data_IF_688235725036
#
_entry.id   IF_688235725036
#
_cell.length_a   1.000
_cell.length_b   1.000
_cell.length_c   1.000
_cell.angle_alpha   90.00
_cell.angle_beta   90.00
_cell.angle_gamma   90.00
#
_symmetry.space_group_name_H-M   'P 1'
#
loop_
_entity.id
_entity.type
_entity.pdbx_description
1 polymer ?
#
# COMPACT_ATOMS: atom_id res chain seq x y z
N UNK A 1 -16.58 63.94 -5.55
CA UNK A 1 -16.21 63.00 -4.82
C UNK A 1 -17.59 62.25 -4.49
N UNK A 2 -18.56 62.02 -4.31
CA UNK A 2 -19.61 60.81 -4.36
C UNK A 2 -19.74 60.22 -5.48
N UNK A 3 -19.13 60.27 -6.85
CA UNK A 3 -19.25 59.50 -8.01
C UNK A 3 -17.81 58.40 -7.80
N UNK A 4 -16.60 58.84 -7.02
CA UNK A 4 -15.60 58.01 -6.62
C UNK A 4 -15.35 57.00 -5.70
N UNK A 5 -17.23 58.10 -4.72
CA UNK A 5 -16.75 56.81 -3.46
C UNK A 5 -17.38 55.21 -3.98
N UNK A 6 -18.92 55.65 -5.18
CA UNK A 6 -19.45 54.63 -5.62
C UNK A 6 -18.81 53.88 -5.86
N UNK A 7 -17.60 54.30 -7.07
CA UNK A 7 -17.08 53.21 -7.99
C UNK A 7 -16.13 53.02 -7.07
N UNK A 8 -15.77 52.82 -5.90
CA UNK A 8 -15.17 52.49 -4.99
C UNK A 8 -15.67 51.18 -4.26
N UNK A 9 -16.95 51.45 -4.13
CA UNK A 9 -17.31 50.35 -3.29
C UNK A 9 -17.87 49.01 -4.54
N UNK A 10 -18.22 49.83 -5.58
CA UNK A 10 -18.43 48.54 -6.32
C UNK A 10 -17.18 47.31 -6.87
N UNK A 11 -16.16 48.48 -6.70
CA UNK A 11 -15.05 47.57 -7.02
C UNK A 11 -14.57 46.76 -5.89
N UNK A 12 -14.73 47.52 -4.15
CA UNK A 12 -14.54 46.55 -3.74
C UNK A 12 -15.89 45.06 -3.72
N UNK A 13 -17.03 45.46 -3.74
CA UNK A 13 -17.62 43.96 -3.84
C UNK A 13 -17.59 43.20 -5.11
N UNK A 14 -17.11 43.60 -6.07
CA UNK A 14 -16.65 43.07 -7.11
C UNK A 14 -15.37 42.01 -6.71
N UNK A 15 -14.31 42.27 -6.13
CA UNK A 15 -12.88 41.74 -5.46
C UNK A 15 -13.71 40.74 -4.44
N UNK A 16 -14.57 41.53 -3.55
CA UNK A 16 -15.32 40.55 -2.56
C UNK A 16 -16.19 38.86 -3.03
N UNK A 17 -16.79 39.39 -4.43
CA UNK A 17 -17.19 38.31 -5.13
C UNK A 17 -16.24 36.84 -6.10
N UNK A 18 -14.95 37.76 -6.30
CA UNK A 18 -14.03 37.06 -6.96
C UNK A 18 -13.03 36.09 -6.10
N UNK A 19 -13.10 36.71 -5.09
CA UNK A 19 -12.52 36.37 -3.80
C UNK A 19 -13.68 34.63 -3.26
N UNK A 20 -14.34 34.93 -3.36
CA UNK A 20 -15.56 34.01 -2.29
C UNK A 20 -14.97 33.00 -3.79
N UNK A 21 -15.51 33.04 -5.22
CA UNK A 21 -15.28 32.21 -6.48
C UNK A 21 -13.72 31.29 -6.64
N UNK A 22 -13.19 31.63 -6.06
CA UNK A 22 -11.49 31.84 -6.31
C UNK A 22 -11.68 30.70 -4.91
N UNK A 23 -12.31 30.63 -3.60
CA UNK A 23 -11.85 30.22 -2.31
C UNK A 23 -12.96 28.56 -2.60
N UNK A 24 -14.18 28.94 -3.40
CA UNK A 24 -14.73 27.83 -3.71
C UNK A 24 -14.15 27.15 -4.54
N UNK A 25 -14.09 27.58 -5.59
CA UNK A 25 -13.52 26.88 -6.70
C UNK A 25 -12.02 25.93 -6.05
N UNK A 26 -11.19 26.59 -4.95
CA UNK A 26 -10.16 25.88 -4.77
C UNK A 26 -10.38 24.44 -3.85
N UNK A 27 -11.70 24.72 -2.74
CA UNK A 27 -12.25 23.93 -2.07
C UNK A 27 -13.07 22.96 -3.01
N UNK A 28 -13.88 23.20 -4.00
CA UNK A 28 -14.24 22.14 -4.81
C UNK A 28 -13.52 21.28 -5.71
N UNK A 29 -12.00 21.46 -6.03
CA UNK A 29 -10.79 20.85 -6.24
C UNK A 29 -10.21 19.94 -5.47
N UNK A 30 -10.54 20.35 -4.09
CA UNK A 30 -10.20 19.76 -3.16
C UNK A 30 -11.10 18.15 -3.00
N UNK A 31 -11.94 18.60 -2.94
CA UNK A 31 -13.39 17.74 -2.66
C UNK A 31 -13.43 16.97 -3.73
N UNK A 32 -13.32 17.05 -5.31
CA UNK A 32 -12.48 16.14 -6.16
C UNK A 32 -11.93 15.39 -6.29
N UNK A 33 -10.66 15.58 -5.78
CA UNK A 33 -9.91 14.76 -5.41
C UNK A 33 -10.46 13.72 -4.23
N UNK A 34 -10.87 13.48 -3.90
CA UNK A 34 -11.80 12.20 -2.33
C UNK A 34 -12.95 11.88 -3.27
N UNK A 35 -13.38 11.87 -4.33
CA UNK A 35 -14.90 11.27 -4.75
C UNK A 35 -14.80 9.89 -5.18
N UNK A 36 -13.17 9.38 -5.23
CA UNK A 36 -13.12 7.96 -5.26
C UNK A 36 -12.32 7.45 -3.93
N UNK A 37 -13.15 7.18 -2.71
CA UNK A 37 -12.81 7.58 -1.45
C UNK A 37 -12.85 6.09 -1.33
N UNK A 38 -11.87 5.13 -1.42
CA UNK A 38 -10.94 4.60 -0.50
C UNK A 38 -10.55 5.00 0.67
N UNK A 39 -10.69 4.68 2.23
CA UNK A 39 -10.62 5.18 3.12
C UNK A 39 -9.15 5.72 3.37
N UNK A 40 -9.10 6.62 4.55
CA UNK A 40 -7.55 7.18 4.20
C UNK A 40 -6.93 6.29 4.89
N UNK A 41 -7.49 4.96 5.99
CA UNK A 41 -6.45 3.80 6.35
C UNK A 41 -6.31 2.81 5.40
N UNK A 42 -7.03 2.74 4.42
CA UNK A 42 -7.11 1.65 2.78
C UNK A 42 -5.52 2.40 2.34
N UNK A 43 -5.69 3.69 1.74
CA UNK A 43 -4.32 4.35 1.07
C UNK A 43 -3.70 4.12 1.80
N UNK A 44 -3.09 4.47 3.11
CA UNK A 44 -1.89 4.20 3.76
C UNK A 44 -2.02 2.91 3.89
N UNK A 45 -2.83 1.52 3.69
CA UNK A 45 -1.72 0.33 3.91
C UNK A 45 -1.34 0.12 2.50
N UNK A 46 -1.55 0.43 1.38
CA UNK A 46 -1.66 0.70 0.28
C UNK A 46 -0.22 0.98 -0.06
N UNK A 47 0.27 2.20 0.46
CA UNK A 47 1.06 2.95 0.41
C UNK A 47 2.48 2.21 1.25
N UNK A 48 1.93 1.50 2.37
CA UNK A 48 3.05 0.82 3.26
C UNK A 48 3.23 -1.08 2.70
N UNK A 49 2.29 -1.38 1.63
CA UNK A 49 2.68 -2.47 1.18
C UNK A 49 3.59 -1.93 -0.31
N UNK A 50 3.22 -0.87 -0.85
CA UNK A 50 3.64 -0.35 -2.02
C UNK A 50 5.42 -0.63 -1.67
N UNK A 51 5.71 0.31 -0.10
CA UNK A 51 7.08 0.68 -0.05
C UNK A 51 7.70 -1.07 0.44
N UNK A 52 7.37 -1.76 0.59
CA UNK A 52 7.97 -2.72 1.13
C UNK A 52 7.54 -4.24 -0.03
N UNK A 53 7.04 -4.48 -0.86
CA UNK A 53 6.67 -4.94 -2.28
C UNK A 53 7.84 -5.81 -2.35
N UNK A 54 8.91 -5.32 -3.06
CA UNK A 54 10.26 -5.05 -3.60
C UNK A 54 10.90 -5.90 -2.75
N UNK A 55 10.42 -5.93 -1.21
CA UNK A 55 11.46 -6.69 -0.27
C UNK A 55 10.99 -7.83 0.12
N UNK A 56 9.42 -7.77 0.03
CA UNK A 56 8.56 -8.99 0.29
C UNK A 56 8.76 -9.90 -0.62
N UNK A 57 8.39 -9.47 -1.83
CA UNK A 57 8.96 -10.50 -3.20
C UNK A 57 9.95 -10.73 -3.51
N UNK A 58 10.95 -10.18 -2.94
CA UNK A 58 12.37 -10.95 -2.59
C UNK A 58 12.45 -12.20 -2.00
N UNK A 59 12.16 -11.78 -0.59
CA UNK A 59 12.27 -12.90 0.50
C UNK A 59 11.30 -14.37 0.11
N UNK A 60 9.99 -13.74 -0.25
CA UNK A 60 9.19 -14.83 -0.82
C UNK A 60 9.95 -15.73 -1.71
N UNK A 61 10.23 -15.09 -3.08
CA UNK A 61 11.44 -16.02 -3.86
C UNK A 61 12.14 -16.58 -3.34
N UNK A 62 13.28 -16.20 -2.27
CA UNK A 62 14.36 -16.63 -1.75
C UNK A 62 13.60 -17.78 -0.78
N UNK A 63 12.79 -17.70 0.10
CA UNK A 63 12.23 -19.13 0.30
C UNK A 63 11.41 -19.70 -0.34
N UNK A 64 10.78 -19.70 -1.54
CA UNK A 64 9.93 -20.87 -2.46
C UNK A 64 11.31 -21.27 -3.29
N UNK A 65 12.46 -20.60 -3.79
CA UNK A 65 13.44 -21.20 -4.70
C UNK A 65 13.72 -22.38 -4.13
N UNK A 66 13.48 -22.55 -2.70
CA UNK A 66 13.86 -24.58 -2.51
C UNK A 66 13.35 -25.24 -2.89
N UNK A 67 11.90 -24.80 -2.94
CA UNK A 67 10.20 -25.82 -3.40
C UNK A 67 9.50 -26.04 -4.54
N UNK A 68 10.20 -24.54 -5.63
CA UNK A 68 10.05 -24.46 -6.79
C UNK A 68 11.09 -23.99 -8.04
N UNK A 69 11.20 -24.28 -8.97
CA UNK A 69 12.12 -23.98 -10.20
C UNK A 69 11.35 -22.71 -10.74
N UNK A 70 10.62 -22.00 -10.81
CA UNK A 70 10.22 -21.14 -10.99
C UNK A 70 9.71 -19.68 -10.33
N UNK A 71 9.56 -18.82 -11.23
CA UNK A 71 9.40 -17.01 -10.66
C UNK A 71 8.06 -17.49 -9.74
N UNK A 72 7.86 -16.66 -8.42
CA UNK A 72 6.87 -16.86 -7.72
C UNK A 72 6.48 -15.33 -7.55
N UNK A 73 5.54 -15.19 -8.14
CA UNK A 73 4.41 -13.84 -7.91
C UNK A 73 4.32 -13.54 -6.97
N UNK A 74 4.56 -12.22 -6.24
CA UNK A 74 3.39 -11.54 -5.47
C UNK A 74 3.48 -10.16 -5.62
N UNK A 75 1.30 -10.25 -5.12
CA UNK A 75 0.29 -8.59 -5.90
C UNK A 75 0.68 -7.73 -4.58
N UNK A 76 0.36 -7.16 -4.49
CA UNK A 76 0.02 -5.87 -4.23
C UNK A 76 -1.60 -6.16 -3.27
N UNK A 77 -2.44 -6.49 -4.34
CA UNK A 77 -3.93 -6.60 -3.85
C UNK A 77 -3.54 -7.69 -2.84
N UNK A 78 -2.71 -8.72 -3.29
CA UNK A 78 -2.77 -10.27 -2.86
C UNK A 78 -1.88 -9.74 -1.28
N UNK A 79 -1.29 -9.07 -0.59
CA UNK A 79 -0.69 -8.81 0.02
C UNK A 79 -1.37 -7.62 0.96
N UNK A 80 -1.13 -7.96 2.38
CA UNK A 80 -2.08 -7.57 3.68
C UNK A 80 -1.27 -7.32 4.59
N UNK A 81 -1.70 -6.42 5.10
CA UNK A 81 -0.89 -5.76 6.44
C UNK A 81 -1.93 -6.51 7.93
N UNK A 82 -1.06 -7.58 8.44
CA UNK A 82 -1.77 -7.90 9.66
C UNK A 82 -1.44 -7.65 10.97
N UNK A 83 -0.62 -6.72 11.38
CA UNK A 83 -0.59 -6.14 12.94
C UNK A 83 0.88 -5.00 11.99
N UNK A 84 0.59 -3.76 12.64
CA UNK A 84 1.62 -2.68 12.54
C UNK A 84 1.25 -2.55 14.56
N UNK A 85 2.60 -2.53 15.15
CA UNK A 85 3.19 -2.66 16.33
C UNK A 85 4.36 -1.21 16.57
N UNK A 86 3.99 -0.50 17.55
CA UNK A 86 4.74 0.16 18.28
C UNK A 86 6.08 -0.59 19.34
N UNK A 87 6.87 -0.62 19.00
CA UNK A 87 8.01 -1.16 20.06
C UNK A 87 8.57 -0.53 20.51
N UNK A 88 9.97 -0.77 21.53
CA UNK A 88 10.38 -0.10 22.49
C UNK A 88 11.50 0.36 21.31
N UNK A 89 11.87 1.86 22.06
CA UNK A 89 13.30 2.31 21.15
C UNK A 89 12.93 2.83 19.70
N UNK A 90 11.75 3.28 19.63
CA UNK A 90 10.92 3.77 18.45
C UNK A 90 11.02 3.22 17.36
N UNK A 91 11.24 1.72 17.47
CA UNK A 91 11.47 0.73 16.34
C UNK A 91 9.18 0.74 15.98
N UNK A 92 9.37 0.32 14.60
CA UNK A 92 8.59 -0.41 14.04
C UNK A 92 8.08 -1.72 13.64
N UNK A 93 7.35 -2.64 14.35
CA UNK A 93 7.17 -3.81 13.31
C UNK A 93 5.61 -3.72 12.63
N UNK A 94 6.08 -4.09 11.44
CA UNK A 94 4.64 -4.49 10.64
C UNK A 94 4.95 -6.13 10.40
N UNK A 95 4.01 -6.63 10.38
CA UNK A 95 3.74 -7.98 9.57
C UNK A 95 2.94 -7.75 8.61
N UNK A 96 3.24 -9.01 7.52
CA UNK A 96 2.63 -8.50 6.07
C UNK A 96 1.66 -10.35 6.21
N UNK A 97 0.67 -10.51 5.47
CA UNK A 97 0.00 -11.41 5.00
C UNK A 97 0.23 -11.63 3.84
N UNK A 98 0.75 -12.34 3.07
CA UNK A 98 1.03 -12.87 1.76
C UNK A 98 0.40 -13.94 1.19
N UNK A 99 -0.23 -13.63 0.19
CA UNK A 99 -0.63 -15.40 -0.85
C UNK A 99 0.31 -15.26 -2.39
N UNK A 100 1.71 -16.45 -2.16
CA UNK A 100 2.50 -16.10 -3.17
C UNK A 100 1.61 -16.96 -4.34
N UNK A 101 2.17 -16.58 -5.76
CA UNK A 101 1.61 -17.20 -6.91
C UNK A 101 2.47 -17.66 -7.76
N UNK A 102 2.15 -18.99 -8.50
CA UNK A 102 2.56 -19.39 -9.78
C UNK A 102 1.99 -19.07 -11.11
N UNK A 103 2.53 -18.81 -11.79
CA UNK A 103 1.69 -17.87 -12.97
C UNK A 103 0.31 -16.42 -12.82
N UNK A 104 -0.45 -17.04 -13.63
CA UNK A 104 -1.55 -15.92 -13.27
C UNK A 104 -2.82 -16.33 -12.13
N UNK A 105 -2.50 -16.18 -11.23
CA UNK A 105 -3.78 -16.19 -9.85
C UNK A 105 -3.66 -17.46 -9.91
N UNK A 106 -2.29 -18.25 -9.21
CA UNK A 106 -3.03 -19.99 -8.79
C UNK A 106 -2.43 -19.68 -7.45
N UNK A 107 -2.52 -19.53 -6.43
CA UNK A 107 -1.99 -18.71 -5.30
C UNK A 107 -1.31 -20.60 -4.74
N UNK A 108 0.11 -20.72 -4.23
CA UNK A 108 0.67 -21.78 -3.54
C UNK A 108 0.86 -21.78 -1.92
N UNK A 109 0.56 -20.80 -1.43
CA UNK A 109 0.29 -21.29 -0.30
C UNK A 109 -0.14 -19.57 0.34
N UNK A 110 -0.27 -19.44 1.60
CA UNK A 110 -0.10 -17.93 2.29
C UNK A 110 1.09 -17.83 3.77
N UNK A 111 1.84 -17.18 3.94
CA UNK A 111 2.90 -16.48 4.33
C UNK A 111 2.67 -14.98 5.13
N UNK A 112 3.29 -15.47 6.54
CA UNK A 112 3.57 -14.51 7.38
C UNK A 112 4.90 -13.80 7.71
N UNK A 113 5.45 -12.70 6.85
CA UNK A 113 6.43 -11.83 7.08
C UNK A 113 6.42 -10.50 8.09
N UNK A 114 7.47 -10.84 9.31
CA UNK A 114 7.71 -9.54 10.01
C UNK A 114 9.03 -8.99 9.88
N UNK A 115 8.58 -7.80 9.69
CA UNK A 115 9.64 -6.92 9.45
C UNK A 115 9.40 -5.52 10.68
N UNK A 116 11.32 -5.46 10.87
CA UNK A 116 11.26 -4.12 11.69
C UNK A 116 12.27 -2.96 10.95
N UNK A 117 11.10 -2.06 11.32
CA UNK A 117 11.69 -1.33 11.23
C UNK A 117 12.43 0.17 12.11
N UNK A 118 13.85 0.05 12.03
CA UNK A 118 14.37 1.11 12.95
C UNK A 118 14.29 2.71 12.80
N UNK A 119 14.76 3.84 13.99
CA UNK A 119 13.84 5.00 14.20
C UNK A 119 14.69 5.72 12.98
N UNK A 120 15.65 5.11 11.82
CA UNK A 120 16.13 6.44 10.88
C UNK A 120 15.60 5.84 9.85
N UNK A 121 14.66 4.23 9.55
CA UNK A 121 13.61 4.20 8.61
C UNK A 121 13.71 2.76 8.11
N UNK A 122 14.74 2.33 8.32
CA UNK A 122 15.79 0.99 7.95
C UNK A 122 14.46 -0.52 7.97
N UNK A 123 14.11 -1.07 6.86
CA UNK A 123 13.30 -2.15 7.11
C UNK A 123 13.91 -3.40 7.06
N UNK A 124 13.90 -4.16 8.12
CA UNK A 124 14.62 -5.46 7.83
C UNK A 124 14.04 -6.55 8.24
N UNK A 125 13.64 -7.75 7.56
CA UNK A 125 12.97 -8.76 7.26
C UNK A 125 13.43 -9.83 8.62
N UNK A 126 12.39 -10.11 9.53
CA UNK A 126 12.99 -10.52 11.34
C UNK A 126 12.62 -11.90 11.47
N UNK A 127 11.11 -12.45 11.04
CA UNK A 127 10.66 -13.60 10.97
C UNK A 127 10.19 -13.98 9.41
N UNK A 128 9.75 -14.98 8.63
CA UNK A 128 9.04 -15.40 7.71
C UNK A 128 8.23 -17.04 8.42
N UNK A 129 7.23 -16.73 8.07
CA UNK A 129 6.60 -18.22 8.48
C UNK A 129 6.02 -18.70 7.45
N UNK A 130 5.87 -19.60 7.03
CA UNK A 130 4.72 -20.46 6.10
C UNK A 130 3.98 -21.03 7.14
N UNK A 131 2.36 -20.43 6.63
CA UNK A 131 1.61 -20.53 7.42
C UNK A 131 0.67 -22.05 6.92
N UNK A 132 0.40 -22.00 5.20
CA UNK A 132 -0.71 -22.73 4.78
C UNK A 132 -0.24 -23.18 2.77
N UNK A 133 -0.48 -24.35 2.76
CA UNK A 133 -0.37 -24.55 1.31
C UNK A 133 -1.41 -25.01 0.93
N UNK A 134 -1.19 -24.52 -0.47
CA UNK A 134 -2.91 -24.54 -1.14
C UNK A 134 -2.81 -25.97 -2.77
N UNK A 135 -3.54 -25.89 -3.31
CA UNK A 135 -3.42 -27.27 -4.21
C UNK A 135 -3.01 -26.42 -5.19
N UNK A 136 -1.85 -27.13 -5.79
CA UNK A 136 -1.26 -26.85 -7.06
C UNK A 136 -1.92 -27.18 -7.74
N UNK A 137 -2.41 -26.21 -9.27
CA UNK A 137 -2.93 -27.19 -10.54
C UNK A 137 -1.85 -27.49 -11.26
N UNK A 138 -2.15 -28.90 -11.97
CA UNK A 138 -1.59 -30.19 -12.12
C UNK A 138 -0.28 -29.32 -13.50
N UNK A 139 -0.57 -28.73 -14.46
CA UNK A 139 -0.20 -27.73 -15.06
C UNK A 139 1.17 -27.29 -14.33
N UNK A 140 1.24 -26.80 -12.77
CA UNK A 140 2.19 -26.43 -12.36
C UNK A 140 2.96 -27.52 -11.46
N UNK A 141 2.44 -28.46 -11.26
CA UNK A 141 3.27 -29.41 -10.76
C UNK A 141 4.65 -29.84 -10.72
N UNK A 142 5.04 -30.09 -12.37
CA UNK A 142 6.54 -29.99 -13.23
C UNK A 142 6.88 -29.21 -12.35
N UNK A 143 6.83 -27.84 -11.80
CA UNK A 143 7.86 -27.08 -11.27
C UNK A 143 7.87 -27.33 -9.62
N UNK A 144 7.37 -28.17 -8.81
CA UNK A 144 7.44 -28.35 -7.83
C UNK A 144 9.17 -29.40 -7.85
N UNK A 145 9.78 -28.79 -7.42
CA UNK A 145 10.82 -29.29 -6.44
C UNK A 145 11.07 -30.48 -5.42
N UNK A 146 10.30 -29.95 -4.17
CA UNK A 146 9.77 -30.85 -3.01
C UNK A 146 8.47 -29.95 -2.38
N UNK A 147 8.11 -30.67 -1.80
CA UNK A 147 7.11 -29.97 -0.89
C UNK A 147 7.72 -29.54 0.45
N UNK A 148 6.44 -28.19 0.27
CA UNK A 148 6.88 -27.43 1.82
C UNK A 148 5.74 -28.58 2.52
N UNK A 149 6.76 -28.40 3.76
CA UNK A 149 6.21 -28.85 5.54
C UNK A 149 5.55 -28.46 6.27
#
# INVERSE_FOLDING_TARGET
MRKYLVIAVILILLLGVLLVAYVKRKQDAVETFHVNATTEDEIKDELIIALFIESITKNVNMFYSEYYTGQIMVYNYETIIVAIEKTENRSISVKFGVTPMVGAHNPLGYDELLYKIDYVGNGKLVQYEHIKNYDVPEKFQGYIIKPIE
#
